data_IF_050133587405
#
_entry.id   IF_050133587405
#
_cell.length_a   1.000
_cell.length_b   1.000
_cell.length_c   1.000
_cell.angle_alpha   90.00
_cell.angle_beta   90.00
_cell.angle_gamma   90.00
#
_symmetry.space_group_name_H-M   'P 1'
#
loop_
_entity.id
_entity.type
_entity.pdbx_description
1 polymer ?
#
# COMPACT_ATOMS: atom_id res chain seq x y z
N UNK A 1 -13.04 -11.81 1.94
CA UNK A 1 -12.48 -12.53 0.64
C UNK A 1 -12.43 -11.49 -0.23
N UNK A 2 -10.71 -10.76 -0.62
CA UNK A 2 -10.36 -9.96 -1.59
C UNK A 2 -10.58 -10.65 -2.74
N UNK A 3 -11.27 -9.89 -4.03
CA UNK A 3 -11.38 -10.18 -4.92
C UNK A 3 -10.33 -9.09 -5.76
N UNK A 4 -9.57 -9.66 -6.67
CA UNK A 4 -8.35 -9.03 -7.93
C UNK A 4 -8.91 -8.63 -9.31
N UNK A 5 -8.87 -7.15 -9.29
CA UNK A 5 -8.58 -7.13 -11.10
C UNK A 5 -7.26 -6.33 -12.16
N UNK A 6 -7.67 -7.27 -12.64
CA UNK A 6 -6.13 -7.36 -13.71
C UNK A 6 -6.06 -6.32 -14.50
N UNK A 7 -5.55 -4.95 -15.14
CA UNK A 7 -5.45 -4.36 -16.09
C UNK A 7 -4.47 -5.16 -16.96
N UNK A 8 -5.22 -5.37 -18.00
CA UNK A 8 -4.12 -6.27 -19.20
C UNK A 8 -3.79 -5.14 -19.97
N UNK A 9 -3.95 -3.92 -20.26
CA UNK A 9 -3.39 -2.85 -21.59
C UNK A 9 -2.27 -2.03 -20.77
N UNK A 10 -2.11 -2.09 -19.35
CA UNK A 10 -0.91 -1.77 -18.77
C UNK A 10 0.17 -2.24 -18.58
N UNK A 11 1.35 -1.42 -18.43
CA UNK A 11 2.86 -1.79 -18.53
C UNK A 11 3.19 -2.62 -17.30
N UNK A 12 2.34 -2.65 -16.52
CA UNK A 12 2.50 -3.64 -14.94
C UNK A 12 2.17 -5.23 -15.55
N UNK A 13 3.32 -6.09 -15.41
CA UNK A 13 2.87 -7.76 -15.02
C UNK A 13 1.48 -8.06 -14.67
N UNK A 14 1.30 -8.80 -14.70
CA UNK A 14 -0.44 -9.57 -14.21
C UNK A 14 0.60 -9.93 -12.64
N UNK A 15 1.15 -10.25 -12.66
CA UNK A 15 1.77 -10.83 -11.06
C UNK A 15 2.39 -9.70 -10.26
N UNK A 16 2.63 -8.56 -11.07
CA UNK A 16 3.13 -7.78 -9.97
C UNK A 16 1.84 -7.03 -9.76
N UNK A 17 0.65 -6.81 -10.45
CA UNK A 17 -0.37 -6.31 -10.05
C UNK A 17 -0.84 -7.38 -8.61
N UNK A 18 -1.15 -8.35 -9.27
CA UNK A 18 -1.58 -9.36 -8.13
C UNK A 18 -1.00 -9.06 -6.49
N UNK A 19 0.76 -8.72 -6.57
CA UNK A 19 1.09 -8.71 -5.20
C UNK A 19 0.98 -7.25 -4.79
N UNK A 20 1.17 -6.68 -5.97
CA UNK A 20 0.57 -5.07 -5.04
C UNK A 20 -0.90 -5.12 -4.21
N UNK A 21 -1.55 -5.37 -4.89
CA UNK A 21 -3.32 -5.60 -4.47
C UNK A 21 -3.00 -6.35 -3.26
N UNK A 22 -2.63 -7.30 -3.29
CA UNK A 22 -2.39 -8.30 -1.80
C UNK A 22 -1.64 -7.14 -0.73
N UNK A 23 -0.86 -6.58 -1.13
CA UNK A 23 -0.27 -5.74 0.06
C UNK A 23 -0.90 -4.66 0.16
N UNK A 24 -1.36 -3.97 -0.28
CA UNK A 24 -2.73 -2.61 -0.86
C UNK A 24 -4.08 -3.11 0.75
N UNK A 25 -4.13 -4.11 0.45
CA UNK A 25 -4.95 -5.00 0.99
C UNK A 25 -4.97 -5.36 2.40
N UNK A 26 -3.90 -5.99 2.89
CA UNK A 26 -2.83 -5.74 3.97
C UNK A 26 -2.44 -4.92 4.82
N UNK A 27 -2.30 -3.68 4.05
CA UNK A 27 -2.16 -2.06 4.68
C UNK A 27 -3.30 -1.45 5.01
N UNK A 28 -4.28 -1.52 4.31
CA UNK A 28 -5.72 -1.38 5.11
C UNK A 28 -6.45 -1.82 5.99
N UNK A 29 -5.85 -3.12 6.02
CA UNK A 29 -6.56 -3.99 7.01
C UNK A 29 -7.60 -5.13 6.58
N UNK A 30 -7.96 -4.72 5.05
CA UNK A 30 -8.69 -5.83 4.71
C UNK A 30 -8.22 -7.41 4.82
N UNK A 31 -7.15 -7.62 4.60
CA UNK A 31 -6.68 -8.87 4.76
C UNK A 31 -5.72 -8.84 5.80
N UNK A 32 -5.63 -10.08 7.02
CA UNK A 32 -5.13 -10.17 8.09
C UNK A 32 -4.76 -11.32 8.55
N UNK A 33 -3.63 -11.14 9.52
CA UNK A 33 -3.12 -12.82 9.65
C UNK A 33 -3.85 -13.69 9.80
N UNK A 34 -4.34 -14.81 9.14
CA UNK A 34 -5.07 -16.15 9.25
C UNK A 34 -6.01 -15.84 8.36
N UNK A 35 -6.38 -14.97 7.60
CA UNK A 35 -7.26 -15.01 6.58
C UNK A 35 -6.84 -15.86 5.53
N UNK A 36 -7.48 -16.30 4.22
CA UNK A 36 -6.86 -17.23 3.06
C UNK A 36 -6.77 -16.16 2.55
N UNK A 37 -6.08 -16.48 1.54
CA UNK A 37 -5.90 -15.94 -0.20
C UNK A 37 -6.85 -16.72 -0.66
N UNK A 38 -7.75 -16.28 -2.17
CA UNK A 38 -7.98 -17.20 -3.19
C UNK A 38 -7.63 -18.01 -3.68
N UNK A 39 -8.06 -19.47 -4.04
CA UNK A 39 -6.92 -20.16 -4.71
C UNK A 39 -6.81 -20.07 -6.18
N UNK A 40 -5.55 -20.34 -6.72
CA UNK A 40 -4.84 -20.34 -7.64
C UNK A 40 -5.96 -20.38 -8.90
N UNK A 41 -6.78 -21.44 -8.64
CA UNK A 41 -8.44 -22.14 -9.57
C UNK A 41 -9.35 -21.04 -9.66
N UNK A 42 -9.43 -20.48 -8.21
CA UNK A 42 -10.44 -19.16 -8.37
C UNK A 42 -9.79 -17.57 -8.91
N UNK A 43 -8.38 -17.51 -9.23
CA UNK A 43 -7.83 -16.42 -9.59
C UNK A 43 -7.80 -16.73 -11.13
N UNK A 44 -7.62 -17.98 -11.38
CA UNK A 44 -7.37 -17.84 -12.90
C UNK A 44 -8.76 -17.87 -13.47
N UNK A 45 -9.96 -18.27 -13.00
CA UNK A 45 -11.24 -18.09 -12.90
C UNK A 45 -11.77 -16.88 -13.15
N UNK A 46 -11.38 -16.09 -12.23
CA UNK A 46 -11.85 -14.77 -12.18
C UNK A 46 -11.57 -13.31 -12.71
N UNK A 47 -10.11 -13.20 -13.23
CA UNK A 47 -9.08 -12.84 -13.75
C UNK A 47 -8.23 -13.06 -15.41
N UNK A 48 -8.65 -14.40 -15.63
CA UNK A 48 -8.85 -15.15 -16.76
C UNK A 48 -6.91 -14.60 -17.01
N UNK A 49 -6.53 -15.07 -15.85
CA UNK A 49 -4.62 -14.89 -16.21
C UNK A 49 -4.19 -16.59 -16.16
N UNK A 50 -3.05 -16.60 -16.52
CA UNK A 50 -2.72 -17.88 -16.40
C UNK A 50 -1.76 -18.57 -15.10
N UNK A 51 -2.43 -20.12 -14.39
CA UNK A 51 -2.10 -20.36 -13.35
C UNK A 51 -0.44 -20.26 -12.75
N UNK A 52 0.47 -19.93 -13.65
CA UNK A 52 1.76 -19.82 -13.51
C UNK A 52 1.95 -18.46 -12.95
N UNK A 53 1.43 -17.42 -13.28
CA UNK A 53 1.38 -15.81 -13.26
C UNK A 53 0.86 -15.90 -11.56
N UNK A 54 0.10 -16.34 -11.42
CA UNK A 54 -1.20 -16.52 -9.84
C UNK A 54 0.42 -17.11 -8.86
N UNK A 55 0.77 -18.28 -9.40
CA UNK A 55 2.24 -18.73 -8.60
C UNK A 55 2.87 -18.22 -8.20
N UNK A 56 3.58 -17.22 -9.82
CA UNK A 56 4.72 -16.38 -9.28
C UNK A 56 4.21 -15.31 -8.04
N UNK A 57 3.33 -14.90 -8.29
CA UNK A 57 2.53 -13.58 -7.25
C UNK A 57 2.79 -14.41 -6.03
N UNK A 58 2.23 -15.47 -5.44
CA UNK A 58 2.04 -16.03 -4.15
C UNK A 58 3.24 -16.65 -3.52
N UNK A 59 4.17 -17.05 -4.55
CA UNK A 59 5.36 -17.04 -4.03
C UNK A 59 6.47 -16.05 -3.79
N UNK A 60 6.13 -15.24 -4.67
CA UNK A 60 6.78 -13.63 -4.11
C UNK A 60 6.08 -13.11 -2.90
N UNK A 61 5.15 -13.45 -2.53
CA UNK A 61 4.52 -12.94 -1.24
C UNK A 61 5.02 -13.78 -0.30
N UNK A 62 5.36 -14.94 -0.50
CA UNK A 62 5.59 -16.08 0.47
C UNK A 62 7.24 -15.88 0.97
N UNK A 63 7.97 -15.43 -0.25
CA UNK A 63 9.31 -15.44 0.03
C UNK A 63 9.40 -13.71 0.63
N UNK A 64 8.53 -13.19 0.89
CA UNK A 64 8.46 -11.77 1.56
C UNK A 64 7.82 -12.00 2.69
N UNK A 65 7.40 -13.06 3.04
CA UNK A 65 7.21 -13.59 4.64
C UNK A 65 5.76 -13.02 4.98
N UNK A 66 4.88 -12.18 3.88
CA UNK A 66 3.77 -12.42 4.29
C UNK A 66 2.46 -13.24 3.93
N UNK A 67 2.85 -14.04 3.37
CA UNK A 67 1.96 -14.92 3.35
C UNK A 67 2.24 -16.96 3.59
N UNK A 68 1.77 -17.62 3.65
CA UNK A 68 1.88 -19.17 3.97
C UNK A 68 1.40 -20.12 3.43
N UNK A 69 1.61 -21.10 2.39
CA UNK A 69 0.97 -22.29 1.66
C UNK A 69 1.48 -22.84 2.68
N UNK A 70 0.19 -23.98 3.00
CA UNK A 70 0.03 -25.36 3.54
C UNK A 70 -0.99 -25.86 2.60
N UNK A 71 -0.14 -27.05 2.43
CA UNK A 71 -0.32 -28.07 1.70
C UNK A 71 -1.89 -28.66 1.93
N UNK A 72 -2.96 -28.82 1.08
CA UNK A 72 -4.32 -29.31 1.11
C UNK A 72 -5.23 -28.09 1.48
N UNK A 73 -4.77 -27.11 2.00
CA UNK A 73 -5.29 -26.34 2.89
C UNK A 73 -5.43 -24.91 2.18
N UNK A 74 -4.75 -24.21 1.27
CA UNK A 74 -4.20 -23.26 0.71
C UNK A 74 -3.50 -22.13 1.27
N UNK A 75 -3.60 -20.89 0.73
CA UNK A 75 -2.40 -19.87 1.34
C UNK A 75 -3.34 -19.13 2.10
N UNK A 76 -2.17 -18.56 3.18
CA UNK A 76 -2.77 -17.95 4.16
C UNK A 76 -1.80 -16.65 4.54
N UNK A 77 -2.14 -15.02 4.89
CA UNK A 77 -1.75 -14.28 5.55
C UNK A 77 -1.32 -14.85 6.63
N UNK A 78 0.21 -14.74 7.11
CA UNK A 78 1.21 -14.48 8.04
C UNK A 78 1.47 -13.50 9.06
N UNK A 79 2.13 -12.23 7.96
CA UNK A 79 2.46 -11.18 7.71
C UNK A 79 1.86 -9.64 8.00
N UNK A 80 2.20 -8.59 8.28
CA UNK A 80 1.42 -7.58 8.68
C UNK A 80 2.16 -6.68 7.59
N UNK A 81 1.27 -5.72 7.30
CA UNK A 81 1.66 -4.13 6.71
C UNK A 81 0.84 -3.24 7.02
N UNK A 82 1.71 -2.20 7.25
CA UNK A 82 0.89 -0.84 8.29
C UNK A 82 0.52 -0.43 9.73
N UNK A 83 0.92 -0.09 10.18
CA UNK A 83 0.48 0.02 11.82
C UNK A 83 -0.46 1.06 12.14
N UNK A 84 -1.48 1.51 11.00
CA UNK A 84 -2.69 1.94 11.84
C UNK A 84 -3.60 0.84 12.68
N UNK A 85 -4.28 1.23 13.44
CA UNK A 85 -5.29 0.74 13.94
C UNK A 85 -6.20 0.75 13.21
N UNK A 86 -7.63 -0.59 13.25
CA UNK A 86 -8.51 -0.67 12.27
C UNK A 86 -9.53 0.51 12.34
N UNK A 87 -9.53 0.81 13.46
CA UNK A 87 -10.94 1.88 13.76
C UNK A 87 -10.10 3.42 13.22
N UNK A 88 -9.06 3.47 13.12
CA UNK A 88 -8.42 5.02 12.77
C UNK A 88 -8.65 4.71 10.85
N UNK A 89 -8.10 3.78 10.90
CA UNK A 89 -7.97 3.57 9.21
C UNK A 89 -9.65 3.32 8.87
N UNK A 90 -10.44 2.65 9.23
CA UNK A 90 -11.61 2.91 8.77
C UNK A 90 -11.77 4.48 8.52
N UNK A 91 -11.90 5.45 9.73
CA UNK A 91 -12.32 6.54 9.91
C UNK A 91 -11.68 7.62 8.60
N UNK A 92 -10.12 7.28 8.77
CA UNK A 92 -9.59 8.09 7.07
C UNK A 92 -10.00 7.61 5.90
N UNK A 93 -10.52 5.86 6.04
CA UNK A 93 -11.01 5.83 4.42
C UNK A 93 -12.39 6.59 4.24
N UNK A 94 -13.20 6.78 5.15
CA UNK A 94 -14.52 7.73 5.06
C UNK A 94 -14.46 9.22 4.64
N UNK A 95 -13.31 9.72 5.31
CA UNK A 95 -13.40 10.50 5.00
C UNK A 95 -12.36 11.63 3.74
N UNK A 96 -11.52 10.50 3.21
CA UNK A 96 -10.75 10.14 2.00
C UNK A 96 -12.65 10.09 0.81
N UNK A 97 -13.56 8.92 1.20
CA UNK A 97 -14.40 9.16 0.11
C UNK A 97 -15.00 10.04 0.25
N UNK A 98 -15.65 11.12 1.39
CA UNK A 98 -15.99 12.37 1.59
C UNK A 98 -15.49 12.63 0.63
N UNK A 99 -14.12 13.40 0.81
CA UNK A 99 -12.97 13.94 0.05
C UNK A 99 -13.32 13.89 -1.52
N UNK A 100 -13.00 12.54 -2.19
CA UNK A 100 -13.78 12.01 -3.51
C UNK A 100 -14.83 12.43 -4.03
N UNK A 101 -16.27 12.65 -3.48
CA UNK A 101 -17.05 13.03 -3.71
C UNK A 101 -16.85 15.19 -3.32
N UNK A 102 -16.74 15.25 -2.59
CA UNK A 102 -16.28 16.94 -3.51
C UNK A 102 -15.33 17.08 -4.40
N UNK A 103 -14.09 16.11 -4.40
CA UNK A 103 -13.23 16.69 -5.74
C UNK A 103 -14.11 16.39 -6.92
N UNK A 104 -15.31 15.29 -7.47
CA UNK A 104 -15.74 15.00 -8.06
C UNK A 104 -16.99 16.03 -8.75
N UNK A 105 -17.31 16.55 -7.48
CA UNK A 105 -18.75 17.56 -7.75
C UNK A 105 -17.96 18.85 -8.20
N UNK A 106 -16.55 19.46 -7.75
CA UNK A 106 -16.06 20.41 -8.44
C UNK A 106 -14.81 20.01 -9.72
N UNK A 107 -16.02 18.85 -10.41
CA UNK A 107 -15.30 18.86 -12.06
C UNK A 107 -13.59 17.90 -11.50
N UNK A 108 -13.56 17.19 -11.18
CA UNK A 108 -12.10 16.84 -10.90
C UNK A 108 -12.55 14.93 -11.80
N UNK A 109 -11.34 14.65 -12.28
CA UNK A 109 -11.38 13.31 -12.99
C UNK A 109 -10.16 12.29 -12.17
N UNK A 110 -10.62 11.00 -12.21
CA UNK A 110 -9.61 10.67 -11.42
C UNK A 110 -7.90 10.98 -11.79
N UNK A 111 -7.95 10.98 -13.12
CA UNK A 111 -6.19 11.48 -13.43
C UNK A 111 -5.79 12.60 -12.86
N UNK A 112 -6.88 13.98 -12.20
CA UNK A 112 -6.93 14.91 -11.34
C UNK A 112 -6.56 14.60 -9.82
N UNK A 113 -7.41 13.63 -9.42
CA UNK A 113 -7.12 13.10 -8.37
C UNK A 113 -5.99 12.56 -7.84
N UNK A 114 -5.43 11.79 -8.82
CA UNK A 114 -4.37 11.37 -8.62
C UNK A 114 -2.98 12.41 -8.56
N UNK A 115 -2.97 13.38 -9.83
CA UNK A 115 -2.26 13.97 -9.83
C UNK A 115 -2.04 15.07 -8.41
N UNK A 116 -3.11 15.32 -7.72
CA UNK A 116 -3.08 16.22 -6.90
C UNK A 116 -2.99 15.31 -5.45
N UNK A 117 -3.00 14.05 -5.24
CA UNK A 117 -2.49 13.26 -4.02
C UNK A 117 -1.17 13.32 -4.39
N UNK A 118 -0.89 13.01 -5.55
CA UNK A 118 0.81 12.89 -5.49
C UNK A 118 1.57 13.95 -5.32
N UNK A 119 0.78 15.28 -5.67
CA UNK A 119 1.78 16.41 -5.93
C UNK A 119 1.38 17.07 -3.73
N UNK A 120 0.54 16.60 -3.28
CA UNK A 120 0.61 16.94 -1.46
C UNK A 120 1.47 15.82 -1.09
N UNK A 121 1.66 14.66 -1.55
CA UNK A 121 2.79 13.55 -0.12
C UNK A 121 3.99 14.19 -0.93
N UNK A 122 3.95 14.26 -1.92
CA UNK A 122 5.53 14.83 -2.14
C UNK A 122 6.00 16.05 -1.40
N UNK A 123 5.56 17.27 -1.28
CA UNK A 123 5.20 18.35 -0.72
C UNK A 123 5.12 18.29 1.00
N UNK A 124 4.85 17.05 1.84
CA UNK A 124 4.47 16.69 2.78
C UNK A 124 5.69 15.71 3.44
N UNK A 125 6.18 15.11 2.04
CA UNK A 125 7.49 14.53 2.52
C UNK A 125 8.74 15.59 2.42
N UNK A 126 8.84 16.50 1.24
CA UNK A 126 10.15 17.77 1.46
C UNK A 126 9.64 18.49 2.78
N UNK A 127 8.72 18.95 3.22
CA UNK A 127 8.30 19.95 4.35
C UNK A 127 8.89 18.54 6.10
N UNK A 128 9.01 17.59 5.90
CA UNK A 128 8.94 16.80 6.59
C UNK A 128 10.75 16.45 7.23
N UNK A 129 11.54 16.51 5.66
CA UNK A 129 13.03 16.58 5.05
C UNK A 129 13.43 17.84 6.13
N UNK A 130 12.71 18.63 6.43
CA UNK A 130 13.36 19.92 6.50
C UNK A 130 13.07 20.24 7.93
N UNK A 131 11.97 19.53 8.97
CA UNK A 131 11.83 19.35 10.48
C UNK A 131 13.42 18.82 11.26
N UNK A 132 13.85 17.48 9.99
CA UNK A 132 15.33 17.09 10.60
C UNK A 132 16.04 17.07 10.44
N UNK A 133 16.52 18.18 9.69
CA UNK A 133 17.49 19.04 9.33
C UNK A 133 17.53 20.38 10.27
N UNK A 134 16.69 20.74 11.05
CA UNK A 134 17.02 21.83 11.89
C UNK A 134 17.88 21.90 13.03
N UNK A 135 18.16 20.78 13.79
CA UNK A 135 18.45 20.37 15.26
C UNK A 135 19.83 20.06 15.25
N UNK A 136 21.04 20.32 14.30
CA UNK A 136 22.48 20.11 14.32
C UNK A 136 23.50 21.34 14.21
N UNK A 137 22.46 22.29 15.04
CA UNK A 137 23.70 23.79 14.82
C UNK A 137 24.49 23.49 16.39
N UNK A 138 25.93 23.28 15.98
CA UNK A 138 26.66 23.32 17.80
C UNK A 138 26.95 24.78 18.10
N UNK A 139 26.33 24.85 19.95
CA UNK A 139 26.05 26.13 20.37
C UNK A 139 27.68 26.94 19.70
N UNK A 140 27.77 28.15 19.82
CA UNK A 140 29.01 28.82 19.18
C UNK A 140 29.59 28.76 21.15
N UNK A 141 31.02 28.33 20.98
CA UNK A 141 31.81 28.48 22.01
C UNK A 141 32.51 29.78 21.96
N UNK A 142 31.82 30.68 23.03
CA UNK A 142 32.51 31.49 23.12
C UNK A 142 33.48 31.49 23.76
N UNK A 143 34.30 32.40 23.58
CA UNK A 143 35.55 32.88 23.52
C UNK A 143 35.77 33.64 24.33
N UNK A 144 35.68 33.63 25.81
CA UNK A 144 36.10 34.59 26.63
C UNK A 144 37.81 34.83 26.55
N UNK A 145 37.82 36.34 25.74
CA UNK A 145 39.54 36.74 26.33
C UNK A 145 39.39 37.24 27.63
N UNK A 146 40.52 36.42 28.39
CA UNK A 146 41.16 37.49 28.90
C UNK A 146 42.04 38.58 28.68
N UNK A 147 41.72 39.61 29.27
CA UNK A 147 43.03 40.54 28.72
C UNK A 147 43.92 40.17 29.94
#
# INVERSE_FOLDING_TARGET
MIGFHIDKGGSVPAYAQLVRQVREAMRLGLLRPGDRLPTVREVVTSCTVNAATVLKAYRELEMSGLVESRQGSGTFVTGTLGSADPHVMARLRTGLARWLDQARQAGLEDEDVQALVTSVLAQQAAGAGRADGADGAPPAAGIGGAA
#
